data_IF_424916133662
#
_entry.id   IF_424916133662
#
_cell.length_a   1.000
_cell.length_b   1.000
_cell.length_c   1.000
_cell.angle_alpha   90.00
_cell.angle_beta   90.00
_cell.angle_gamma   90.00
#
_symmetry.space_group_name_H-M   'P 1'
#
loop_
_entity.id
_entity.type
_entity.pdbx_description
1 polymer ?
#
# COMPACT_ATOMS: atom_id res chain seq x y z
N UNK A 1 10.55 9.39 -30.12
CA UNK A 1 10.02 9.77 -29.22
C UNK A 1 9.61 8.35 -27.88
N UNK A 2 9.87 7.94 -26.71
CA UNK A 2 8.91 6.90 -26.68
C UNK A 2 8.48 7.22 -24.99
N UNK A 3 7.09 7.01 -24.23
CA UNK A 3 7.10 7.28 -22.73
C UNK A 3 7.20 6.12 -22.40
N UNK A 4 7.62 5.88 -20.91
CA UNK A 4 7.63 5.01 -20.30
C UNK A 4 6.85 5.29 -18.62
N UNK A 5 6.14 4.26 -18.69
CA UNK A 5 4.99 4.44 -17.23
C UNK A 5 5.49 3.64 -16.50
N UNK A 6 6.15 3.65 -15.38
CA UNK A 6 5.95 2.98 -13.86
C UNK A 6 5.14 3.35 -12.83
N UNK A 7 4.34 2.09 -12.67
CA UNK A 7 3.27 2.48 -11.85
C UNK A 7 3.55 1.65 -10.70
N UNK A 8 4.44 2.27 -9.48
CA UNK A 8 4.54 1.33 -8.48
C UNK A 8 3.29 1.75 -7.14
N UNK A 9 3.64 1.27 -6.03
CA UNK A 9 2.57 1.55 -4.76
C UNK A 9 2.68 2.53 -4.11
N UNK A 10 3.55 3.69 -4.34
CA UNK A 10 3.90 4.71 -3.32
C UNK A 10 3.72 6.12 -4.23
N UNK A 11 3.52 5.86 -5.43
CA UNK A 11 3.95 6.49 -6.40
C UNK A 11 4.33 6.49 -8.14
N UNK A 12 3.74 7.22 -8.96
CA UNK A 12 3.95 6.95 -10.76
C UNK A 12 4.92 7.53 -11.01
N UNK A 13 5.87 7.27 -11.76
CA UNK A 13 7.30 8.05 -12.34
C UNK A 13 6.74 7.45 -13.87
N UNK A 14 6.72 8.75 -14.77
CA UNK A 14 7.11 9.25 -15.91
C UNK A 14 8.28 9.15 -16.99
N UNK A 15 8.66 9.02 -17.86
CA UNK A 15 9.69 9.47 -18.15
C UNK A 15 9.58 9.16 -19.62
N UNK A 16 10.08 10.11 -20.33
CA UNK A 16 10.39 10.86 -21.96
C UNK A 16 12.09 10.56 -22.45
N UNK A 17 11.87 9.50 -23.53
CA UNK A 17 13.02 8.92 -24.34
C UNK A 17 13.02 9.28 -25.84
N UNK A 18 13.89 9.82 -26.07
CA UNK A 18 14.85 10.38 -27.28
C UNK A 18 14.92 8.73 -27.89
N UNK A 19 15.16 8.72 -29.48
CA UNK A 19 14.84 7.42 -30.13
C UNK A 19 16.27 7.00 -30.22
N UNK A 20 17.28 7.23 -29.35
CA UNK A 20 18.61 6.61 -28.85
C UNK A 20 18.35 6.21 -27.80
N UNK A 21 17.24 6.36 -26.71
CA UNK A 21 17.18 5.90 -25.70
C UNK A 21 17.47 6.41 -24.42
N UNK A 22 17.73 7.90 -24.54
CA UNK A 22 18.46 8.68 -23.62
C UNK A 22 17.40 9.48 -23.13
N UNK A 23 17.42 9.71 -21.99
CA UNK A 23 15.92 10.18 -20.88
C UNK A 23 16.54 11.56 -21.38
N UNK A 24 15.14 12.45 -21.84
CA UNK A 24 14.56 13.50 -21.93
C UNK A 24 14.01 14.65 -20.90
N UNK A 25 13.50 13.82 -20.21
CA UNK A 25 12.60 14.43 -19.30
C UNK A 25 12.21 13.47 -17.91
N UNK A 26 11.79 13.12 -17.25
CA UNK A 26 11.03 12.77 -16.02
C UNK A 26 9.86 13.02 -14.61
N UNK A 27 9.15 12.74 -14.45
CA UNK A 27 8.67 13.47 -13.92
C UNK A 27 7.86 12.25 -12.38
N UNK A 28 7.39 12.59 -10.89
CA UNK A 28 7.15 11.42 -10.38
C UNK A 28 5.90 11.42 -9.26
N UNK A 29 5.22 11.26 -9.47
CA UNK A 29 4.23 11.62 -8.79
C UNK A 29 3.49 10.90 -7.43
N UNK A 30 3.15 11.11 -6.38
CA UNK A 30 3.22 10.88 -5.16
C UNK A 30 1.73 9.96 -4.94
N UNK A 31 1.34 8.66 -4.86
CA UNK A 31 0.03 8.24 -4.27
C UNK A 31 0.21 7.70 -3.23
N UNK A 32 -0.87 8.12 -2.60
CA UNK A 32 -1.16 7.58 -1.37
C UNK A 32 -1.89 6.42 -1.07
N UNK A 33 -1.95 5.27 -0.17
CA UNK A 33 -2.36 4.06 -0.27
C UNK A 33 -3.08 4.08 0.72
N UNK A 34 -4.74 4.18 0.48
CA UNK A 34 -5.53 3.85 1.35
C UNK A 34 -5.08 2.23 2.16
N UNK A 35 -4.92 2.17 4.06
CA UNK A 35 -5.59 1.23 4.60
C UNK A 35 -6.87 1.10 4.96
N UNK A 36 -7.43 0.03 4.59
CA UNK A 36 -9.33 -0.18 5.60
C UNK A 36 -8.53 -0.66 6.46
N UNK A 37 -9.26 -0.11 7.88
CA UNK A 37 -8.80 -0.87 8.98
C UNK A 37 -10.22 -2.26 9.19
N UNK A 38 -9.51 -3.34 9.13
CA UNK A 38 -10.89 -4.23 9.15
C UNK A 38 -11.30 -3.84 11.05
N UNK A 39 -12.28 -3.70 10.95
CA UNK A 39 -13.41 -3.51 12.07
C UNK A 39 -14.15 -4.78 11.96
N UNK A 40 -13.59 -5.77 13.09
CA UNK A 40 -13.56 -6.96 13.61
C UNK A 40 -12.90 -8.11 13.83
N UNK A 41 -12.79 -7.70 15.59
CA UNK A 41 -12.51 -8.69 16.53
C UNK A 41 -13.46 -9.14 17.22
N UNK A 42 -14.00 -10.15 16.61
CA UNK A 42 -15.24 -10.30 17.45
C UNK A 42 -14.57 -11.12 18.74
N UNK A 43 -14.78 -10.75 19.71
CA UNK A 43 -14.27 -10.81 20.79
C UNK A 43 -15.47 -11.46 21.75
N UNK A 44 -16.03 -12.58 21.09
CA UNK A 44 -16.29 -13.91 21.75
C UNK A 44 -15.71 -13.76 23.02
N UNK A 45 -15.49 -13.79 24.20
CA UNK A 45 -15.34 -14.07 25.75
C UNK A 45 -15.15 -15.31 25.17
N UNK A 46 -14.11 -16.05 25.24
CA UNK A 46 -14.18 -17.74 25.48
C UNK A 46 -14.79 -17.65 26.78
N UNK A 47 -15.91 -18.51 27.01
CA UNK A 47 -16.92 -19.05 27.30
C UNK A 47 -16.20 -20.18 27.87
N UNK A 48 -15.70 -19.97 28.79
CA UNK A 48 -14.95 -21.20 29.50
C UNK A 48 -13.74 -20.58 30.59
N UNK A 49 -13.18 -19.65 30.93
CA UNK A 49 -12.44 -19.45 32.25
C UNK A 49 -13.53 -19.96 33.40
N UNK A 50 -13.62 -20.93 34.00
CA UNK A 50 -14.00 -20.96 35.38
C UNK A 50 -13.54 -19.82 36.34
N UNK A 51 -14.35 -19.51 37.02
CA UNK A 51 -14.33 -18.41 38.34
C UNK A 51 -13.82 -19.79 39.28
N UNK A 52 -12.21 -20.13 38.97
CA UNK A 52 -11.44 -19.75 40.51
C UNK A 52 -11.87 -18.93 41.36
N UNK A 53 -13.55 -19.19 42.19
CA UNK A 53 -13.45 -18.97 43.43
C UNK A 53 -12.39 -19.34 44.34
N UNK A 54 -11.08 -18.98 44.95
CA UNK A 54 -10.70 -19.51 45.92
C UNK A 54 -10.11 -18.72 47.20
N UNK A 55 -9.80 -18.94 48.12
CA UNK A 55 -10.61 -18.41 49.59
C UNK A 55 -9.86 -17.12 50.01
#
# INVERSE_FOLDING_TARGET
MYIGIDLGTSGVKAILLNEQGDVLASQTEKLSVSRRIHYGRSRIPNSGGWRRIAP
#
